data_IF_318589555820
#
_entry.id   IF_318589555820
#
_cell.length_a   1.000
_cell.length_b   1.000
_cell.length_c   1.000
_cell.angle_alpha   90.00
_cell.angle_beta   90.00
_cell.angle_gamma   90.00
#
_symmetry.space_group_name_H-M   'P 1'
#
loop_
_entity.id
_entity.type
_entity.pdbx_description
1 polymer ?
#
# COMPACT_ATOMS: atom_id res chain seq x y z
N UNK A 1 -1.80 -6.00 -25.62
CA UNK A 1 -3.09 -5.69 -25.28
C UNK A 1 -3.02 -5.17 -23.21
N UNK A 2 -3.00 -3.77 -23.30
CA UNK A 2 -2.71 -3.44 -21.57
C UNK A 2 -4.07 -3.88 -21.14
N UNK A 3 -4.29 -4.56 -20.19
CA UNK A 3 -5.03 -4.81 -19.39
C UNK A 3 -5.42 -4.09 -17.98
N UNK A 4 -6.51 -3.12 -18.04
CA UNK A 4 -6.94 -2.41 -16.44
C UNK A 4 -7.30 -3.67 -15.93
N UNK A 5 -5.95 -3.53 -14.84
CA UNK A 5 -6.22 -4.22 -13.30
C UNK A 5 -7.57 -3.97 -12.86
N UNK A 6 -8.65 -4.41 -12.73
CA UNK A 6 -9.78 -4.24 -11.89
C UNK A 6 -9.75 -4.65 -10.68
N UNK A 7 -9.75 -3.97 -9.65
CA UNK A 7 -9.66 -4.60 -8.02
C UNK A 7 -10.50 -6.09 -7.96
N UNK A 8 -9.86 -7.20 -8.32
CA UNK A 8 -10.17 -8.45 -7.91
C UNK A 8 -11.54 -8.38 -7.12
N UNK A 9 -12.75 -9.47 -7.94
CA UNK A 9 -13.81 -9.03 -6.63
C UNK A 9 -13.28 -10.17 -5.05
N UNK A 10 -12.23 -10.90 -4.91
CA UNK A 10 -11.48 -11.48 -3.75
C UNK A 10 -10.48 -10.15 -2.99
N UNK A 11 -10.31 -9.15 -3.59
CA UNK A 11 -9.66 -8.11 -2.86
C UNK A 11 -10.64 -7.62 -1.96
N UNK A 12 -11.93 -6.98 -2.44
CA UNK A 12 -13.01 -6.58 -2.17
C UNK A 12 -13.38 -7.20 -0.65
N UNK A 13 -13.89 -8.47 -1.23
CA UNK A 13 -14.33 -9.51 -0.53
C UNK A 13 -13.54 -9.36 1.03
N UNK A 14 -12.45 -9.48 0.62
CA UNK A 14 -10.95 -10.11 1.93
C UNK A 14 -11.17 -8.37 2.64
N UNK A 15 -11.70 -7.53 1.83
CA UNK A 15 -11.43 -6.23 3.28
C UNK A 15 -9.99 -5.16 2.46
N UNK A 16 -9.36 -5.99 1.72
CA UNK A 16 -7.74 -5.48 1.24
C UNK A 16 -7.94 -4.13 0.59
N UNK A 17 -9.13 -3.61 0.05
CA UNK A 17 -9.41 -2.37 -0.77
C UNK A 17 -9.70 -1.02 0.12
N UNK A 18 -8.36 -0.03 0.18
CA UNK A 18 -8.55 1.23 0.93
C UNK A 18 -9.21 2.16 0.49
N UNK A 19 -9.06 2.55 -1.22
CA UNK A 19 -9.29 3.46 -2.15
C UNK A 19 -9.36 3.01 -3.67
N UNK A 20 -10.54 3.40 -4.42
CA UNK A 20 -9.95 3.09 -6.17
C UNK A 20 -10.94 4.15 -6.57
N UNK A 21 -10.54 4.63 -7.79
CA UNK A 21 -11.59 5.77 -8.72
C UNK A 21 -11.29 4.79 -10.03
N UNK A 22 -11.21 5.36 -10.97
CA UNK A 22 -10.56 5.38 -12.61
C UNK A 22 -9.62 5.36 -13.29
N UNK A 23 -8.60 6.12 -12.17
CA UNK A 23 -7.07 5.48 -12.28
C UNK A 23 -6.06 5.01 -11.58
N UNK A 24 -6.73 5.32 -10.26
CA UNK A 24 -5.80 4.48 -9.06
C UNK A 24 -6.43 3.30 -8.27
N UNK A 25 -6.19 2.88 -7.67
CA UNK A 25 -5.98 1.97 -6.61
C UNK A 25 -5.29 2.00 -5.35
N UNK A 26 -5.44 1.44 -4.44
CA UNK A 26 -4.72 1.59 -3.09
C UNK A 26 -5.55 0.86 -2.44
N UNK A 27 -4.80 -0.57 -1.47
CA UNK A 27 -4.72 -1.60 -1.31
C UNK A 27 -3.92 -2.07 0.10
N UNK A 28 -3.81 -2.59 0.94
CA UNK A 28 -2.74 -3.72 2.28
C UNK A 28 -2.61 -4.29 1.44
N UNK A 29 -1.37 -4.72 1.79
CA UNK A 29 -0.35 -6.04 1.29
C UNK A 29 -1.36 -7.34 2.03
N UNK A 30 -1.52 -8.27 1.46
CA UNK A 30 -2.08 -9.62 1.82
C UNK A 30 -1.27 -10.51 1.75
N UNK A 31 -1.47 -11.70 2.13
CA UNK A 31 -1.07 -12.99 1.95
C UNK A 31 -2.03 -14.09 1.68
N UNK A 32 -2.73 -14.55 0.16
CA UNK A 32 -3.53 -15.31 0.40
C UNK A 32 -4.04 -16.63 1.43
N UNK A 33 -3.85 -16.37 2.61
CA UNK A 33 -3.97 -17.88 3.45
C UNK A 33 -2.90 -17.85 4.12
N UNK A 34 -1.55 -16.96 3.91
CA UNK A 34 -0.39 -17.26 4.51
C UNK A 34 0.39 -16.07 6.08
N UNK A 35 1.17 -16.35 6.19
CA UNK A 35 1.80 -16.07 7.58
C UNK A 35 1.36 -14.05 7.40
N UNK A 36 0.87 -13.80 8.83
CA UNK A 36 0.95 -12.61 8.60
C UNK A 36 1.66 -11.05 8.18
N UNK A 37 1.05 -10.05 7.68
CA UNK A 37 2.02 -9.61 7.21
C UNK A 37 2.23 -8.14 7.76
N UNK A 38 3.45 -7.33 7.97
CA UNK A 38 3.28 -5.84 8.11
C UNK A 38 2.14 -4.91 8.30
N UNK A 39 2.15 -4.35 9.21
CA UNK A 39 0.59 -3.47 9.23
C UNK A 39 1.01 -2.30 9.15
N UNK A 40 -0.18 -2.66 8.43
CA UNK A 40 -0.61 -0.96 7.56
C UNK A 40 0.77 -0.89 5.89
N UNK A 41 1.63 -1.91 5.40
CA UNK A 41 1.72 -1.29 4.66
C UNK A 41 1.04 -2.03 3.28
N UNK A 42 1.05 -0.46 2.65
CA UNK A 42 0.12 -0.53 1.29
C UNK A 42 0.72 -0.11 0.12
N UNK A 43 0.01 -0.45 -0.90
CA UNK A 43 0.18 -0.86 -2.18
C UNK A 43 -0.97 0.22 -3.42
N UNK A 44 -0.29 1.28 -3.83
CA UNK A 44 -0.60 2.09 -4.73
C UNK A 44 -0.07 1.81 -6.46
N UNK A 45 -1.34 1.15 -7.38
CA UNK A 45 -1.20 1.02 -8.65
C UNK A 45 -1.99 1.57 -9.31
N UNK A 46 -1.58 2.15 -10.73
CA UNK A 46 -2.81 2.49 -11.51
C UNK A 46 -3.55 1.24 -12.12
N UNK A 47 -4.93 1.86 -12.62
CA UNK A 47 -5.79 0.59 -13.09
C UNK A 47 -5.50 0.14 -14.29
N UNK A 48 -4.84 1.05 -15.29
CA UNK A 48 -4.22 0.76 -16.27
C UNK A 48 -2.84 -0.01 -16.25
N UNK A 49 -2.37 -0.87 -17.23
CA UNK A 49 -1.13 -1.27 -16.99
C UNK A 49 0.02 -0.60 -17.39
N UNK A 50 1.12 -0.20 -16.67
CA UNK A 50 2.31 0.41 -16.77
C UNK A 50 3.41 -0.26 -16.26
N UNK A 51 4.63 -0.63 -16.97
CA UNK A 51 5.55 -1.17 -16.26
C UNK A 51 6.25 -0.37 -15.53
N UNK A 52 6.14 1.31 -15.36
CA UNK A 52 6.78 2.00 -14.28
C UNK A 52 7.13 3.14 -14.47
N UNK A 53 7.57 3.90 -13.58
CA UNK A 53 7.58 5.55 -13.59
C UNK A 53 7.04 6.51 -14.83
N UNK A 54 8.19 6.04 -15.82
CA UNK A 54 8.23 6.65 -16.94
C UNK A 54 6.93 6.46 -17.85
N UNK A 55 6.42 5.19 -17.66
CA UNK A 55 4.93 5.08 -18.24
C UNK A 55 3.67 5.77 -18.09
N UNK A 56 3.68 6.50 -16.97
CA UNK A 56 2.54 7.32 -16.61
C UNK A 56 2.24 8.56 -17.41
N UNK A 57 1.00 8.23 -18.01
CA UNK A 57 -0.01 9.57 -18.01
C UNK A 57 -0.04 10.42 -17.18
N UNK A 58 0.12 12.07 -17.63
CA UNK A 58 0.29 13.16 -17.01
C UNK A 58 -1.19 12.88 -15.68
N UNK A 59 -2.50 12.95 -15.94
CA UNK A 59 -3.33 12.71 -15.19
C UNK A 59 -3.51 11.60 -14.37
N UNK A 60 -2.56 10.21 -14.72
CA UNK A 60 -2.39 9.16 -13.86
C UNK A 60 -1.38 9.31 -12.77
N UNK A 61 -0.39 10.07 -13.38
CA UNK A 61 1.21 10.52 -12.14
C UNK A 61 0.34 11.67 -11.08
N UNK A 62 -0.43 12.17 -11.76
CA UNK A 62 -1.37 13.26 -10.43
C UNK A 62 -2.04 12.71 -9.88
N UNK A 63 -2.74 11.68 -10.28
CA UNK A 63 -4.32 10.82 -9.21
C UNK A 63 -2.83 9.68 -8.59
N UNK A 64 -1.85 9.21 -8.68
CA UNK A 64 -0.70 8.55 -7.39
C UNK A 64 -0.29 9.09 -6.93
N UNK A 65 0.30 10.68 -6.99
CA UNK A 65 0.82 11.20 -6.33
C UNK A 65 -0.13 11.61 -5.14
N UNK A 66 -1.02 11.90 -5.29
CA UNK A 66 -2.32 12.42 -4.46
C UNK A 66 -2.27 11.27 -3.69
N UNK A 67 -2.70 10.06 -4.48
CA UNK A 67 -3.12 9.34 -3.51
C UNK A 67 -1.95 8.49 -2.44
N UNK A 68 -0.98 8.83 -2.99
CA UNK A 68 -0.08 8.62 -2.11
C UNK A 68 0.08 9.30 -0.70
N UNK A 69 0.41 10.45 -1.10
CA UNK A 69 0.34 11.64 0.18
C UNK A 69 -1.13 11.20 0.84
N UNK A 70 -2.38 11.14 -0.11
CA UNK A 70 -3.49 10.73 1.25
C UNK A 70 -3.58 9.48 2.23
N UNK A 71 -2.84 8.34 1.47
CA UNK A 71 -2.22 7.00 2.66
C UNK A 71 -1.18 7.84 3.30
N UNK A 72 -0.65 8.21 2.88
CA UNK A 72 0.53 8.34 3.80
C UNK A 72 -0.22 8.98 5.29
N UNK A 73 -0.64 10.24 4.97
CA UNK A 73 -1.17 11.07 6.12
C UNK A 73 -2.04 9.98 6.92
N UNK A 74 -2.89 9.09 6.44
CA UNK A 74 -4.08 8.53 7.03
C UNK A 74 -3.07 7.57 7.71
N UNK A 75 -1.98 6.75 7.39
CA UNK A 75 -1.38 5.89 8.03
C UNK A 75 -0.66 6.75 9.67
N UNK A 76 -0.45 8.31 9.15
CA UNK A 76 -0.01 9.17 10.43
C UNK A 76 -0.80 9.56 11.36
N UNK A 77 -2.14 9.80 10.88
CA UNK A 77 -2.85 10.12 11.47
C UNK A 77 -3.95 9.31 12.30
N UNK A 78 -4.04 7.90 11.48
CA UNK A 78 -5.00 7.05 12.06
C UNK A 78 -4.46 5.73 12.46
N UNK A 79 -3.20 5.45 11.66
CA UNK A 79 -2.84 4.66 12.58
C UNK A 79 -1.32 4.45 13.31
N UNK A 80 -0.97 5.73 13.95
CA UNK A 80 0.06 6.13 14.07
C UNK A 80 1.43 5.96 13.83
N UNK A 81 1.77 5.87 12.71
CA UNK A 81 2.81 5.73 12.00
C UNK A 81 3.66 7.25 12.37
N UNK A 82 5.11 7.36 12.92
CA UNK A 82 5.71 8.48 12.82
C UNK A 82 6.04 8.71 11.00
N UNK A 83 6.32 8.19 10.47
CA UNK A 83 7.01 7.99 9.20
C UNK A 83 6.59 6.91 8.35
N UNK A 84 6.10 7.34 7.11
CA UNK A 84 5.64 6.61 5.87
C UNK A 84 6.88 6.28 4.87
N UNK A 85 7.63 5.06 4.34
CA UNK A 85 8.28 5.08 3.40
C UNK A 85 7.61 4.86 2.28
N UNK A 86 8.08 5.60 1.13
CA UNK A 86 7.77 4.81 -0.38
C UNK A 86 8.60 4.15 -1.06
N UNK A 87 8.64 3.26 -1.53
CA UNK A 87 9.48 2.69 -2.88
C UNK A 87 8.81 2.18 -3.35
N UNK A 88 9.72 2.35 -4.82
CA UNK A 88 9.23 1.98 -6.43
C UNK A 88 10.39 0.67 -6.39
N UNK A 89 9.89 -0.60 -6.89
CA UNK A 89 11.31 -1.51 -7.09
C UNK A 89 11.12 -2.08 -8.74
N UNK A 90 9.94 -2.27 -9.29
CA UNK A 90 10.07 -2.89 -10.65
C UNK A 90 10.73 -4.22 -10.80
N UNK A 91 11.37 -4.84 -10.19
CA UNK A 91 12.67 -6.20 -10.01
C UNK A 91 11.48 -7.34 -10.48
N UNK A 92 10.31 -7.48 -9.84
CA UNK A 92 9.22 -8.90 -10.09
C UNK A 92 8.27 -8.99 -11.00
N UNK A 93 7.15 -7.77 -10.98
CA UNK A 93 6.10 -7.75 -12.00
C UNK A 93 6.27 -6.82 -12.58
N UNK A 94 5.85 -6.56 -13.77
CA UNK A 94 6.36 -5.32 -14.80
C UNK A 94 5.25 -4.55 -14.65
N UNK A 95 4.38 -4.49 -13.73
CA UNK A 95 3.19 -3.43 -13.30
C UNK A 95 3.70 -2.76 -12.34
N UNK A 96 3.77 -1.20 -12.31
CA UNK A 96 4.18 -0.23 -11.35
C UNK A 96 2.92 -0.18 -9.68
N UNK A 97 4.27 -0.24 -8.89
CA UNK A 97 3.73 -0.96 -7.45
C UNK A 97 4.30 0.33 -6.81
N UNK A 98 3.89 1.22 -5.91
CA UNK A 98 4.12 2.05 -4.92
C UNK A 98 3.94 1.44 -3.68
N UNK A 99 4.62 1.08 -3.24
CA UNK A 99 4.83 0.64 -1.66
C UNK A 99 5.10 1.39 -0.74
N UNK A 100 3.90 1.94 0.31
CA UNK A 100 4.09 2.46 1.32
C UNK A 100 4.35 1.98 2.60
N UNK A 101 5.37 1.93 3.40
CA UNK A 101 5.89 1.47 4.82
C UNK A 101 5.85 2.00 5.54
N UNK A 102 4.83 2.12 7.17
CA UNK A 102 4.74 2.93 8.01
C UNK A 102 5.74 2.57 8.99
N UNK A 103 6.48 3.69 9.52
CA UNK A 103 7.54 3.47 10.34
C UNK A 103 6.44 4.06 11.70
N UNK A 104 6.42 2.75 12.55
CA UNK A 104 6.13 2.61 14.09
C UNK A 104 7.23 3.75 14.93
N UNK A 105 6.65 3.74 16.23
CA UNK A 105 7.62 4.44 17.38
C UNK A 105 7.96 3.10 17.99
N UNK A 106 9.66 3.25 17.82
CA UNK A 106 10.24 2.16 18.67
C UNK A 106 11.03 1.36 17.80
N UNK A 107 10.65 1.55 16.42
CA UNK A 107 11.47 1.10 15.47
C UNK A 107 12.94 1.33 15.36
N UNK A 108 13.64 0.09 16.01
CA UNK A 108 14.90 0.34 15.87
C UNK A 108 15.92 0.77 14.45
N UNK A 109 16.64 2.34 14.47
CA UNK A 109 17.21 2.92 13.12
C UNK A 109 18.06 1.90 12.41
N UNK A 110 18.25 0.51 12.92
CA UNK A 110 18.51 -0.63 11.75
C UNK A 110 17.74 -0.83 10.62
N UNK A 111 16.73 -0.60 11.06
CA UNK A 111 15.30 -1.50 10.23
C UNK A 111 14.80 -0.01 9.43
N UNK A 112 15.11 1.26 9.52
CA UNK A 112 14.37 2.02 8.78
C UNK A 112 14.63 1.92 7.65
N UNK A 113 13.85 2.27 6.29
CA UNK A 113 13.77 1.67 4.65
C UNK A 113 13.89 0.67 4.76
N UNK A 114 14.20 0.41 3.34
CA UNK A 114 13.77 -0.96 2.97
C UNK A 114 13.57 -1.87 3.67
N UNK A 115 14.61 -2.10 4.85
CA UNK A 115 15.04 -2.93 6.00
C UNK A 115 13.50 -3.45 6.79
N UNK A 116 12.72 -2.28 6.70
CA UNK A 116 11.76 -2.39 7.72
C UNK A 116 10.86 -3.76 8.18
N UNK A 117 10.66 -4.30 7.13
CA UNK A 117 10.13 -5.83 7.85
C UNK A 117 11.21 -6.92 8.29
N UNK A 118 12.24 -6.11 8.47
CA UNK A 118 13.39 -7.58 8.65
C UNK A 118 13.20 -7.23 10.02
N UNK A 119 12.62 -6.24 10.85
CA UNK A 119 12.54 -6.28 12.05
C UNK A 119 12.07 -7.44 12.79
N UNK A 120 12.34 -8.05 14.03
CA UNK A 120 11.73 -9.35 14.41
C UNK A 120 10.86 -9.48 15.02
N UNK A 121 10.29 -8.28 15.56
CA UNK A 121 8.94 -7.43 16.67
C UNK A 121 8.70 -6.54 16.14
N UNK A 122 8.56 -6.47 14.14
CA UNK A 122 7.54 -5.32 13.47
C UNK A 122 6.28 -5.62 13.79
N UNK A 123 5.16 -4.77 14.40
CA UNK A 123 4.17 -5.11 13.82
C UNK A 123 3.31 -5.66 12.67
N UNK A 124 2.34 -6.76 13.16
CA UNK A 124 1.72 -7.40 11.89
C UNK A 124 0.51 -7.57 12.01
N UNK A 125 -0.57 -7.82 11.01
CA UNK A 125 -1.50 -8.39 11.20
C UNK A 125 -1.97 -9.32 9.70
N UNK A 126 -3.22 -10.09 10.61
CA UNK A 126 -4.16 -11.19 10.33
C UNK A 126 -4.52 -10.97 9.44
N UNK A 127 -5.39 -11.41 8.39
CA UNK A 127 -6.58 -11.03 7.60
C UNK A 127 -7.37 -10.30 8.47
N UNK A 128 -8.22 -10.51 10.00
CA UNK A 128 -9.36 -9.64 10.33
C UNK A 128 -8.49 -8.36 10.86
N UNK A 129 -7.63 -8.46 11.60
CA UNK A 129 -7.53 -7.12 11.83
C UNK A 129 -6.78 -6.25 10.47
N UNK A 130 -6.15 -6.79 9.46
CA UNK A 130 -6.10 -5.86 8.64
C UNK A 130 -7.47 -5.93 7.93
N UNK A 131 -8.76 -6.08 7.86
CA UNK A 131 -9.38 -5.65 7.38
C UNK A 131 -10.25 -4.42 8.22
N UNK A 132 -10.06 -4.72 9.87
CA UNK A 132 -10.05 -3.43 10.70
C UNK A 132 -9.60 -2.61 10.50
N UNK A 133 -8.03 -2.49 10.20
CA UNK A 133 -7.46 -1.11 10.14
C UNK A 133 -7.51 -0.72 8.75
N UNK A 134 -8.01 -1.35 7.57
CA UNK A 134 -8.35 -0.67 6.55
C UNK A 134 -9.71 0.21 6.55
N UNK A 135 -10.81 -0.55 7.36
CA UNK A 135 -11.78 0.09 7.80
C UNK A 135 -11.58 1.65 8.07
N UNK A 136 -10.34 1.27 9.84
CA UNK A 136 -10.04 2.49 10.11
C UNK A 136 -9.82 3.69 9.46
N UNK A 137 -8.74 3.14 8.40
CA UNK A 137 -8.01 4.18 7.52
C UNK A 137 -8.78 4.85 6.36
N UNK A 138 -10.18 4.26 5.88
CA UNK A 138 -10.87 4.66 4.78
C UNK A 138 -11.31 6.02 5.39
N UNK A 139 -12.07 6.63 6.53
CA UNK A 139 -12.59 7.92 6.80
C UNK A 139 -11.34 8.50 6.91
N UNK A 140 -10.18 8.72 6.75
CA UNK A 140 -8.47 9.45 6.65
C UNK A 140 -7.98 9.96 5.39
N UNK A 141 -8.64 9.11 4.14
CA UNK A 141 -7.99 9.42 3.07
C UNK A 141 -8.64 10.35 2.31
#
# INVERSE_FOLDING_TARGET
>A
MLRVREARPGDAAEGGVLYQDDLVYAGHLHTMGGPPVYRGYLMVETKRHVAGLGDLLDDEAAAVGRLVNRAARALKECAGSEHVFAFVYGTGVPHLHVHLAPRYPDTPREFWGPRIREWPDAPTVDPVSMRQLVADLRPCI
#
